data_IF_744077456373
#
_entry.id   IF_744077456373
#
_cell.length_a   1.000
_cell.length_b   1.000
_cell.length_c   1.000
_cell.angle_alpha   90.00
_cell.angle_beta   90.00
_cell.angle_gamma   90.00
#
_symmetry.space_group_name_H-M   'P 1'
#
loop_
_entity.id
_entity.type
_entity.pdbx_description
1 polymer ?
#
# COMPACT_ATOMS: atom_id res chain seq x y z
N UNK A 1 -8.55 1.28 2.49
CA UNK A 1 -8.37 2.07 3.52
C UNK A 1 -8.26 3.45 2.45
N UNK A 2 -8.10 4.46 3.56
CA UNK A 2 -7.86 5.85 2.46
C UNK A 2 -9.17 6.84 2.22
N UNK A 3 -8.43 8.01 1.30
CA UNK A 3 -9.69 8.71 1.00
C UNK A 3 -10.44 8.60 -0.26
N UNK A 4 -11.79 8.56 -0.16
CA UNK A 4 -12.83 8.28 -1.21
C UNK A 4 -13.04 9.25 -2.00
N UNK A 5 -11.61 9.58 -2.57
CA UNK A 5 -12.28 10.65 -3.73
C UNK A 5 -11.90 10.10 -5.41
N UNK A 6 -12.65 8.94 -5.62
CA UNK A 6 -12.21 8.08 -6.79
C UNK A 6 -13.29 8.02 -7.89
N UNK A 7 -14.29 9.26 -7.45
CA UNK A 7 -15.37 9.63 -8.31
C UNK A 7 -14.92 10.71 -9.17
N UNK A 8 -13.97 11.57 -8.91
CA UNK A 8 -13.53 12.86 -9.08
C UNK A 8 -12.26 12.36 -10.09
N UNK A 9 -11.30 11.19 -10.04
CA UNK A 9 -9.95 10.65 -10.18
C UNK A 9 -10.22 9.70 -11.61
N UNK A 10 -11.86 9.14 -11.83
CA UNK A 10 -11.59 8.35 -12.63
C UNK A 10 -11.07 8.62 -14.31
N UNK A 11 -11.04 9.84 -14.78
CA UNK A 11 -10.63 10.19 -15.84
C UNK A 11 -8.71 10.52 -15.89
N UNK A 12 -8.32 10.57 -14.68
CA UNK A 12 -7.20 10.97 -14.49
C UNK A 12 -5.92 9.81 -14.73
N UNK A 13 -6.57 8.79 -14.60
CA UNK A 13 -5.99 7.18 -14.44
C UNK A 13 -5.39 6.67 -15.95
N UNK A 14 -4.15 6.42 -16.17
CA UNK A 14 -3.82 6.23 -17.21
C UNK A 14 -3.50 4.73 -16.56
N UNK A 15 -3.90 3.57 -17.00
CA UNK A 15 -3.06 1.99 -17.35
C UNK A 15 -2.37 2.08 -17.81
N UNK A 16 -1.33 1.49 -16.95
CA UNK A 16 0.08 1.14 -17.72
C UNK A 16 0.30 -0.38 -17.91
N UNK A 17 1.79 -0.53 -18.83
CA UNK A 17 1.92 -1.57 -19.18
C UNK A 17 3.28 -1.88 -18.40
N UNK A 18 3.68 -2.54 -18.32
CA UNK A 18 4.97 -3.35 -17.43
C UNK A 18 6.17 -2.46 -17.91
N UNK A 19 6.38 -2.24 -19.05
CA UNK A 19 7.29 -1.30 -20.00
C UNK A 19 7.67 -0.07 -19.22
N UNK A 20 6.30 1.32 -19.09
CA UNK A 20 5.99 2.20 -18.27
C UNK A 20 6.36 1.83 -16.81
N UNK A 21 7.02 1.30 -16.18
CA UNK A 21 7.00 1.39 -14.78
C UNK A 21 8.52 1.15 -14.06
N UNK A 22 9.36 0.97 -15.12
CA UNK A 22 10.75 1.14 -15.19
C UNK A 22 11.50 2.26 -13.78
N UNK A 23 12.11 1.87 -12.38
CA UNK A 23 12.18 3.51 -12.11
C UNK A 23 12.71 2.82 -10.46
N UNK A 24 12.48 2.89 -9.62
CA UNK A 24 12.58 3.06 -7.98
C UNK A 24 10.95 3.75 -7.55
N UNK A 25 10.55 2.36 -7.08
CA UNK A 25 8.98 2.71 -6.64
C UNK A 25 9.34 2.03 -5.11
N UNK A 26 9.00 3.50 -4.44
CA UNK A 26 8.32 3.95 -2.99
C UNK A 26 7.18 2.57 -2.99
N UNK A 27 6.81 1.56 -1.65
CA UNK A 27 5.80 0.85 -1.63
C UNK A 27 5.63 1.56 -0.45
N UNK A 28 4.26 1.55 0.00
CA UNK A 28 3.75 1.67 1.06
C UNK A 28 4.10 0.25 1.93
N UNK A 29 4.75 0.03 2.53
CA UNK A 29 4.75 -1.66 3.17
C UNK A 29 3.82 -1.90 3.94
N UNK A 30 2.80 -0.73 4.21
CA UNK A 30 1.42 -1.64 5.23
C UNK A 30 0.64 -2.11 4.29
N UNK A 31 0.35 -0.94 3.26
CA UNK A 31 -0.57 -1.16 2.39
C UNK A 31 -0.34 -2.82 1.10
N UNK A 32 1.12 -2.44 1.10
CA UNK A 32 1.41 -3.76 0.76
C UNK A 32 1.18 -4.89 1.31
N UNK A 33 1.77 -5.17 2.43
CA UNK A 33 1.44 -6.34 3.85
C UNK A 33 -0.20 -6.65 3.58
N UNK A 34 -1.10 -5.56 4.08
CA UNK A 34 -2.32 -5.64 3.62
C UNK A 34 -3.01 -6.39 2.57
N UNK A 35 -2.58 -6.21 1.21
CA UNK A 35 -2.59 -6.65 -0.53
C UNK A 35 -1.93 -7.93 0.11
N UNK A 36 -1.01 -8.15 0.51
CA UNK A 36 -0.51 -9.37 0.13
C UNK A 36 -1.60 -10.54 1.23
N UNK A 37 -1.48 -10.40 2.47
CA UNK A 37 -2.29 -11.04 3.67
C UNK A 37 -3.86 -11.38 2.75
N UNK A 38 -4.75 -9.93 2.35
CA UNK A 38 -6.06 -10.32 1.94
C UNK A 38 -5.75 -10.96 0.27
N UNK A 39 -5.01 -11.13 -0.31
CA UNK A 39 -5.38 -11.78 -1.64
C UNK A 39 -4.50 -13.22 -1.90
N UNK A 40 -3.33 -13.53 -1.40
CA UNK A 40 -2.80 -14.35 -1.18
C UNK A 40 -3.31 -15.66 0.10
N UNK A 41 -3.68 -16.42 -0.15
CA UNK A 41 -4.78 -17.20 0.02
C UNK A 41 -4.65 -18.78 -0.31
N UNK A 42 -5.22 -19.93 0.85
CA UNK A 42 -4.82 -20.76 0.15
C UNK A 42 -6.22 -21.28 -0.77
N UNK A 43 -6.90 -22.19 -1.26
CA UNK A 43 -7.71 -22.09 -2.01
C UNK A 43 -9.57 -22.60 -1.27
N UNK A 44 -9.31 -22.76 -0.28
CA UNK A 44 -10.76 -22.51 0.68
C UNK A 44 -10.85 -21.09 1.49
N UNK A 45 -9.67 -20.21 0.91
CA UNK A 45 -10.09 -18.96 2.03
C UNK A 45 -9.20 -18.31 2.79
N UNK A 46 -8.32 -19.61 3.58
CA UNK A 46 -7.72 -19.43 4.21
C UNK A 46 -5.96 -18.84 4.34
N UNK A 47 -5.79 -17.66 5.13
CA UNK A 47 -4.14 -17.49 4.71
C UNK A 47 -3.51 -18.34 4.65
N UNK A 48 -2.35 -18.47 3.84
CA UNK A 48 -1.18 -19.38 4.03
C UNK A 48 -0.98 -19.11 5.26
N UNK A 49 -0.03 -20.63 6.06
CA UNK A 49 0.52 -20.77 7.38
C UNK A 49 1.14 -21.65 6.86
N UNK A 50 2.38 -21.91 7.85
CA UNK A 50 3.38 -22.84 8.25
C UNK A 50 2.72 -23.75 9.37
N UNK A 51 3.64 -25.12 9.21
CA UNK A 51 2.96 -26.13 10.33
C UNK A 51 2.42 -25.76 11.95
N UNK A 52 3.19 -24.35 12.14
CA UNK A 52 2.67 -24.01 13.40
C UNK A 52 1.89 -23.36 13.57
N UNK A 53 1.08 -23.20 12.38
CA UNK A 53 -0.20 -21.91 12.34
C UNK A 53 -0.14 -20.49 12.14
N UNK A 54 1.43 -20.27 11.93
CA UNK A 54 1.80 -19.22 11.70
C UNK A 54 1.23 -18.67 10.18
N UNK A 55 0.71 -17.50 9.57
CA UNK A 55 0.21 -16.58 8.98
C UNK A 55 2.04 -16.37 7.83
N UNK A 56 2.20 -16.58 6.41
CA UNK A 56 2.85 -16.39 5.96
C UNK A 56 2.75 -15.48 4.79
N UNK A 57 1.53 -15.03 4.49
CA UNK A 57 1.19 -14.35 3.33
C UNK A 57 1.90 -13.51 2.60
N UNK A 58 2.33 -12.66 3.80
CA UNK A 58 2.90 -11.42 3.17
C UNK A 58 4.57 -12.27 3.13
N UNK A 59 5.25 -12.79 3.53
CA UNK A 59 6.41 -13.17 3.11
C UNK A 59 6.41 -14.00 1.60
N UNK A 60 5.28 -15.11 1.29
CA UNK A 60 5.01 -15.22 0.27
C UNK A 60 5.00 -13.62 -0.85
N UNK A 61 4.61 -13.00 -0.46
CA UNK A 61 3.95 -11.79 -0.95
C UNK A 61 5.02 -11.02 -1.68
N UNK A 62 6.31 -10.78 -0.06
CA UNK A 62 7.37 -10.29 -0.61
C UNK A 62 8.04 -10.82 -1.13
N UNK A 63 8.53 -12.15 -1.31
CA UNK A 63 9.44 -12.97 -2.42
C UNK A 63 9.16 -12.81 -3.53
N UNK A 64 7.92 -13.23 -3.91
CA UNK A 64 7.63 -13.50 -5.22
C UNK A 64 6.70 -12.31 -5.90
N UNK A 65 6.72 -11.31 -5.52
CA UNK A 65 6.33 -9.96 -5.97
C UNK A 65 7.41 -9.25 -6.05
N UNK A 66 8.48 -9.06 -5.36
CA UNK A 66 9.75 -8.23 -5.53
C UNK A 66 10.94 -8.65 -6.08
N UNK A 67 10.93 -10.10 -6.43
CA UNK A 67 11.57 -11.00 -7.37
C UNK A 67 10.72 -10.65 -9.04
N UNK A 68 9.56 -10.47 -9.26
CA UNK A 68 8.78 -10.25 -10.43
C UNK A 68 9.21 -8.58 -10.88
N UNK A 69 9.32 -7.55 -10.02
CA UNK A 69 9.69 -6.30 -10.16
C UNK A 69 10.65 -5.85 -10.49
N UNK A 70 11.82 -6.78 -9.97
CA UNK A 70 13.46 -6.61 -10.44
C UNK A 70 13.28 -7.46 -11.98
N UNK A 71 12.64 -8.80 -12.26
CA UNK A 71 12.30 -8.88 -13.30
C UNK A 71 12.33 -7.73 -14.46
N UNK A 72 10.95 -7.18 -14.20
CA UNK A 72 10.67 -6.00 -14.75
C UNK A 72 11.56 -4.52 -14.70
N UNK A 73 12.83 -4.90 -14.15
CA UNK A 73 13.44 -3.50 -13.95
C UNK A 73 12.94 -2.07 -13.11
N UNK A 74 12.13 -2.67 -12.07
CA UNK A 74 11.79 -1.75 -10.93
C UNK A 74 12.21 -2.23 -9.95
N UNK A 75 12.75 -1.27 -9.19
CA UNK A 75 13.67 -0.97 -7.87
C UNK A 75 12.55 -0.70 -7.09
N UNK A 76 12.52 -1.72 -6.10
CA UNK A 76 11.08 -1.46 -4.76
C UNK A 76 11.97 -1.22 -3.53
N UNK A 77 11.48 0.19 -2.82
CA UNK A 77 11.91 0.33 -1.55
C UNK A 77 10.35 -0.02 -0.64
N UNK A 78 10.65 -0.34 0.48
CA UNK A 78 9.19 -0.70 1.27
C UNK A 78 9.75 0.15 2.32
N UNK A 79 8.10 1.40 2.27
CA UNK A 79 8.24 2.43 3.44
C UNK A 79 7.39 1.93 4.91
N UNK A 80 7.59 1.76 5.53
CA UNK A 80 7.39 1.05 6.82
C UNK A 80 6.69 2.27 8.17
N UNK A 81 5.76 2.53 8.11
CA UNK A 81 5.19 3.54 9.19
C UNK A 81 5.86 3.29 10.26
N UNK A 82 5.62 4.77 11.11
CA UNK A 82 6.06 4.89 12.27
C UNK A 82 4.79 5.03 13.34
N UNK A 83 5.24 6.17 14.17
CA UNK A 83 4.29 6.57 15.14
C UNK A 83 3.17 6.67 14.40
N UNK A 84 1.64 6.39 14.59
CA UNK A 84 0.76 6.94 13.83
C UNK A 84 0.38 8.46 14.77
N UNK A 85 -0.42 9.63 13.73
CA UNK A 85 -0.72 10.51 14.46
C UNK A 85 -1.64 10.61 15.58
N UNK A 86 -2.36 11.41 16.82
CA UNK A 86 -3.22 11.01 17.69
C UNK A 86 -4.88 10.71 17.06
N UNK A 87 -5.15 11.75 16.19
CA UNK A 87 -6.30 12.22 15.71
C UNK A 87 -6.70 10.76 14.22
N UNK A 88 -5.60 9.66 14.40
CA UNK A 88 -5.48 8.41 13.71
C UNK A 88 -6.05 7.39 14.85
N UNK A 89 -6.02 8.03 15.64
CA UNK A 89 -6.08 6.57 16.57
C UNK A 89 -7.87 6.08 17.21
N UNK A 90 -8.72 7.09 16.82
CA UNK A 90 -9.78 6.51 16.39
C UNK A 90 -10.03 5.63 15.35
N UNK A 91 -9.83 5.89 14.12
CA UNK A 91 -9.97 5.21 13.03
C UNK A 91 -9.02 3.85 13.27
N UNK A 92 -8.01 3.47 14.13
CA UNK A 92 -7.14 2.72 14.15
C UNK A 92 -8.26 1.77 15.53
N UNK A 93 -8.49 2.30 16.24
CA UNK A 93 -10.04 1.76 17.05
C UNK A 93 -10.94 0.95 16.10
N UNK A 94 -11.72 2.03 15.24
CA UNK A 94 -12.70 1.27 14.54
C UNK A 94 -12.32 0.11 13.79
N UNK A 95 -10.76 0.25 13.46
CA UNK A 95 -9.82 -1.03 12.25
C UNK A 95 -10.01 -1.93 13.38
N UNK A 96 -9.55 -2.20 14.91
CA UNK A 96 -9.65 -2.91 15.71
C UNK A 96 -11.21 -3.77 15.70
N UNK A 97 -11.87 -3.05 15.78
CA UNK A 97 -13.69 -3.83 16.24
C UNK A 97 -14.08 -4.21 15.00
N UNK A 98 -13.87 -3.43 13.79
CA UNK A 98 -14.15 -4.42 12.64
C UNK A 98 -13.06 -5.82 12.70
N UNK A 99 -12.38 -5.83 12.79
CA UNK A 99 -11.36 -7.16 12.59
C UNK A 99 -12.20 -8.16 13.70
N UNK A 100 -12.30 -7.52 15.35
CA UNK A 100 -12.62 -8.66 15.85
C UNK A 100 -13.98 -9.34 15.31
N UNK A 101 -14.96 -8.10 14.71
CA UNK A 101 -15.95 -8.78 14.31
C UNK A 101 -15.95 -9.37 13.29
N UNK A 102 -15.36 -9.45 12.42
CA UNK A 102 -15.14 -10.06 11.09
C UNK A 102 -14.32 -11.74 11.51
N UNK A 103 -13.03 -11.75 12.64
CA UNK A 103 -12.62 -12.95 12.87
C UNK A 103 -13.99 -13.49 13.82
N UNK A 104 -14.65 -13.49 14.07
CA UNK A 104 -16.00 -13.69 14.82
C UNK A 104 -17.51 -14.42 14.17
N UNK A 105 -17.31 -13.63 13.18
CA UNK A 105 -18.05 -13.97 11.78
C UNK A 105 -17.48 -15.07 10.89
N UNK A 106 -15.69 -15.12 10.67
CA UNK A 106 -15.09 -16.36 10.06
C UNK A 106 -15.42 -17.30 11.04
N UNK A 107 -15.24 -17.28 12.11
CA UNK A 107 -15.53 -18.59 12.76
C UNK A 107 -16.76 -19.60 12.75
N UNK A 108 -17.81 -18.16 12.80
CA UNK A 108 -19.56 -18.52 12.54
C UNK A 108 -19.07 -20.05 11.48
N UNK A 109 -18.90 -18.45 10.33
CA UNK A 109 -19.15 -19.52 9.01
C UNK A 109 -18.31 -20.88 8.83
N UNK A 110 -17.20 -20.98 9.09
CA UNK A 110 -16.63 -21.80 9.24
C UNK A 110 -17.27 -23.24 9.92
N UNK A 111 -17.75 -22.93 11.24
CA UNK A 111 -18.76 -24.05 11.43
C UNK A 111 -20.38 -24.18 10.72
N UNK A 112 -20.63 -23.21 9.96
CA UNK A 112 -21.94 -23.28 9.67
C UNK A 112 -21.46 -24.01 7.98
N UNK A 113 -19.91 -24.31 7.44
CA UNK A 113 -19.54 -24.70 6.20
C UNK A 113 -20.09 -23.50 4.91
N UNK A 114 -20.28 -22.50 5.46
CA UNK A 114 -20.12 -21.03 4.45
C UNK A 114 -19.16 -21.13 4.07
N UNK A 115 -18.49 -21.54 2.93
CA UNK A 115 -16.90 -21.59 2.95
C UNK A 115 -16.74 -20.18 1.82
N UNK A 116 -17.89 -19.77 1.18
CA UNK A 116 -17.93 -18.15 0.64
C UNK A 116 -17.85 -16.83 1.93
N UNK A 117 -18.35 -16.86 2.46
CA UNK A 117 -18.63 -15.80 4.06
C UNK A 117 -17.51 -16.34 4.53
N UNK A 118 -17.06 -17.92 4.61
CA UNK A 118 -15.60 -17.57 5.48
C UNK A 118 -14.11 -17.01 4.72
N UNK A 119 -14.21 -17.55 3.56
CA UNK A 119 -13.15 -16.56 2.59
C UNK A 119 -13.28 -15.35 2.47
N UNK A 120 -14.73 -14.30 3.06
CA UNK A 120 -14.75 -12.98 2.72
C UNK A 120 -14.08 -12.55 4.12
N UNK A 121 -14.71 -13.04 4.97
CA UNK A 121 -14.82 -12.90 6.84
C UNK A 121 -13.24 -12.50 7.10
N UNK A 122 -12.95 -14.35 6.95
CA UNK A 122 -11.27 -14.26 6.87
C UNK A 122 -10.19 -13.06 6.20
N UNK A 123 -10.70 -12.50 4.89
CA UNK A 123 -10.29 -11.44 4.33
C UNK A 123 -10.17 -10.14 4.67
N UNK A 124 -11.29 -10.17 5.49
CA UNK A 124 -11.15 -9.33 6.43
C UNK A 124 -11.05 -8.57 7.83
N UNK A 125 -10.63 -9.99 8.56
CA UNK A 125 -10.16 -9.70 9.80
C UNK A 125 -8.80 -10.22 9.82
N UNK A 126 -7.66 -9.76 8.50
CA UNK A 126 -6.33 -9.50 8.20
C UNK A 126 -6.08 -8.62 9.26
N UNK A 127 -4.80 -9.12 9.69
CA UNK A 127 -4.16 -8.02 10.48
C UNK A 127 -2.60 -8.05 10.35
N UNK A 128 -1.82 -6.96 10.33
CA UNK A 128 -0.40 -6.53 10.11
C UNK A 128 -0.37 -6.63 11.64
N UNK A 129 0.96 -7.36 12.17
CA UNK A 129 1.32 -7.44 13.66
C UNK A 129 2.79 -7.45 13.70
N UNK A 130 3.20 -7.27 14.74
CA UNK A 130 4.67 -6.48 15.14
C UNK A 130 5.78 -8.43 14.33
N UNK A 131 5.08 -9.55 14.51
CA UNK A 131 5.89 -10.78 13.56
C UNK A 131 5.99 -10.37 12.57
N UNK A 132 4.32 -9.72 11.35
CA UNK A 132 4.63 -9.85 10.35
C UNK A 132 5.53 -8.64 9.84
N UNK A 133 5.45 -7.22 10.81
CA UNK A 133 6.36 -6.39 10.55
C UNK A 133 7.74 -6.97 10.76
N UNK A 134 8.36 -7.50 11.57
CA UNK A 134 10.37 -7.62 11.72
C UNK A 134 10.37 -9.14 10.96
N UNK A 135 9.66 -10.03 10.61
CA UNK A 135 9.61 -10.95 9.61
C UNK A 135 9.76 -10.34 8.53
N UNK A 136 8.71 -9.45 7.73
CA UNK A 136 9.33 -8.28 6.45
C UNK A 136 10.20 -8.13 6.50
N UNK A 137 10.70 -7.47 7.47
CA UNK A 137 12.31 -6.47 7.47
C UNK A 137 13.38 -7.65 7.13
N UNK A 138 13.38 -8.50 7.89
CA UNK A 138 13.93 -9.63 7.73
C UNK A 138 14.63 -10.08 6.75
N UNK A 139 13.24 -10.53 6.07
CA UNK A 139 13.17 -11.23 4.86
C UNK A 139 13.58 -9.86 3.95
N UNK A 140 13.22 -9.08 3.69
CA UNK A 140 13.44 -7.66 2.90
C UNK A 140 15.18 -7.15 2.96
N UNK A 141 15.77 -7.70 4.36
CA UNK A 141 16.83 -7.34 3.98
C UNK A 141 18.16 -8.45 3.51
N UNK A 142 17.25 -9.59 3.83
CA UNK A 142 18.09 -10.89 3.46
C UNK A 142 17.98 -10.91 1.67
N UNK A 143 16.71 -10.33 1.24
CA UNK A 143 16.16 -10.12 -0.31
C UNK A 143 17.48 -9.54 -0.86
N UNK A 144 18.20 -8.60 0.07
CA UNK A 144 19.37 -7.17 -0.31
C UNK A 144 18.10 -6.12 -0.81
N UNK A 145 16.80 -6.13 -0.62
CA UNK A 145 16.01 -4.95 -0.58
C UNK A 145 16.07 -3.34 0.28
N UNK A 146 16.54 -2.57 -0.07
CA UNK A 146 16.08 -1.65 1.16
C UNK A 146 14.78 -1.34 1.58
N UNK A 147 14.36 -0.85 3.24
CA UNK A 147 13.51 -0.47 3.43
C UNK A 147 13.65 0.50 4.06
N UNK A 148 12.69 1.41 4.67
CA UNK A 148 13.22 2.73 5.36
C UNK A 148 11.63 2.99 6.50
N UNK A 149 12.19 3.06 7.72
CA UNK A 149 11.45 4.00 8.59
C UNK A 149 10.53 4.84 8.31
N UNK A 150 9.52 4.95 8.24
CA UNK A 150 8.83 6.45 8.07
C UNK A 150 8.66 7.38 10.06
N UNK A 151 9.12 7.85 9.98
CA UNK A 151 8.50 8.73 11.56
C UNK A 151 7.09 8.44 11.82
N UNK A 152 6.68 9.06 10.88
CA UNK A 152 4.97 8.82 11.18
C UNK A 152 4.12 8.09 10.03
N UNK A 153 3.66 8.45 8.82
CA UNK A 153 2.76 7.81 7.64
C UNK A 153 3.66 7.28 6.66
N UNK A 154 3.80 5.79 6.67
CA UNK A 154 4.66 5.97 5.16
C UNK A 154 4.27 6.10 3.81
N UNK A 155 3.04 6.62 3.63
CA UNK A 155 2.66 6.80 2.32
C UNK A 155 3.09 8.67 2.63
N UNK A 156 3.09 9.11 3.32
CA UNK A 156 3.85 10.64 3.46
C UNK A 156 5.69 10.48 3.27
N UNK A 157 6.00 9.78 3.82
CA UNK A 157 7.77 9.10 3.47
C UNK A 157 8.01 8.86 2.31
N UNK A 158 6.54 8.26 1.85
CA UNK A 158 6.82 7.86 0.07
C UNK A 158 7.02 8.47 -0.44
N UNK A 159 5.54 9.62 -0.71
CA UNK A 159 5.17 11.15 -1.20
C UNK A 159 6.64 11.91 -1.48
N UNK A 160 7.28 11.86 -0.27
CA UNK A 160 8.29 12.85 0.45
C UNK A 160 9.30 12.47 -0.63
N UNK A 161 9.85 11.35 -0.64
CA UNK A 161 10.82 11.14 -1.22
C UNK A 161 10.52 10.89 -3.14
N UNK A 162 9.91 10.84 -3.30
CA UNK A 162 9.44 11.32 -4.71
C UNK A 162 9.19 12.49 -5.09
N UNK A 163 8.47 13.60 -3.99
CA UNK A 163 8.97 14.38 -4.48
C UNK A 163 10.73 15.20 -4.63
N UNK A 164 11.50 14.50 -3.68
CA UNK A 164 12.75 14.60 -3.74
C UNK A 164 13.47 14.23 -4.96
N UNK A 165 13.24 13.37 -6.00
CA UNK A 165 13.28 13.04 -6.86
C UNK A 165 14.58 11.48 -6.29
N UNK A 166 14.35 11.42 -5.10
CA UNK A 166 14.83 9.97 -4.98
C UNK A 166 14.35 8.86 -5.33
N UNK A 167 13.21 8.62 -5.71
CA UNK A 167 12.20 7.28 -6.10
C UNK A 167 11.44 8.01 -7.12
N UNK A 168 10.65 6.96 -8.06
CA UNK A 168 10.52 7.23 -9.40
C UNK A 168 8.87 7.98 -9.14
N UNK A 169 8.46 6.97 -7.95
CA UNK A 169 6.89 7.21 -7.66
C UNK A 169 6.19 6.44 -6.53
N UNK A 170 5.60 7.17 -5.75
CA UNK A 170 5.03 6.19 -4.97
C UNK A 170 4.34 5.16 -5.50
N UNK A 171 3.65 3.80 -4.70
CA UNK A 171 3.29 2.49 -4.79
C UNK A 171 2.15 2.61 -4.02
N UNK A 172 0.74 2.64 -4.09
CA UNK A 172 -0.27 2.18 -2.65
C UNK A 172 -1.27 2.04 -3.76
N UNK A 173 -2.52 1.18 -2.69
CA UNK A 173 -3.86 1.23 -2.68
C UNK A 173 -4.40 2.49 -2.63
N UNK A 174 -4.19 3.23 -1.60
CA UNK A 174 -4.74 4.31 -1.41
C UNK A 174 -4.48 5.52 -2.06
N UNK A 175 -5.00 6.63 -1.79
CA UNK A 175 -5.12 8.01 -2.68
C UNK A 175 -4.01 9.00 -1.52
N UNK A 176 -3.44 8.32 -0.24
CA UNK A 176 -3.45 10.08 0.27
C UNK A 176 -2.02 10.18 -0.07
N UNK A 177 -1.00 9.67 -0.56
CA UNK A 177 0.07 9.48 -0.84
C UNK A 177 -0.19 10.79 -2.24
N UNK A 178 -1.04 11.23 -2.78
CA UNK A 178 -1.16 12.36 -3.29
C UNK A 178 -1.87 13.54 -2.59
N UNK A 179 -2.54 13.16 -1.48
CA UNK A 179 -2.89 14.48 0.15
C UNK A 179 -1.60 14.98 -0.02
N UNK A 180 -0.71 14.07 0.47
CA UNK A 180 0.64 14.29 0.79
C UNK A 180 1.69 15.25 -0.13
N UNK A 181 1.37 14.65 -1.29
CA UNK A 181 1.66 15.56 -2.15
C UNK A 181 3.11 14.69 -3.67
N UNK A 182 2.79 13.64 -3.44
CA UNK A 182 3.69 12.93 -4.41
C UNK A 182 3.28 13.08 -5.96
N UNK A 183 4.20 13.07 -6.30
CA UNK A 183 4.45 13.57 -8.10
C UNK A 183 3.59 12.92 -8.88
N UNK A 184 3.53 11.61 -8.88
CA UNK A 184 3.37 10.38 -9.48
C UNK A 184 2.66 9.22 -8.57
N UNK A 185 1.55 9.17 -8.69
CA UNK A 185 1.16 7.45 -7.54
C UNK A 185 1.34 6.44 -9.08
N UNK A 186 1.49 4.76 -8.48
CA UNK A 186 1.47 3.99 -8.83
C UNK A 186 0.07 3.16 -8.18
N UNK A 187 -0.91 2.73 -8.79
CA UNK A 187 -1.92 1.53 -8.30
C UNK A 187 -1.81 0.23 -8.81
N UNK A 188 -2.16 -0.67 -8.11
CA UNK A 188 -2.12 -1.86 -8.60
C UNK A 188 -1.15 -2.26 -8.64
N UNK A 189 0.16 -2.10 -8.24
CA UNK A 189 1.75 -2.84 -8.85
C UNK A 189 1.28 -3.92 -7.71
N UNK A 190 1.35 -4.20 -6.68
CA UNK A 190 1.29 -5.43 -5.73
C UNK A 190 0.56 -6.22 -5.96
N UNK A 191 -0.95 -5.92 -6.29
CA UNK A 191 -2.01 -6.77 -7.22
C UNK A 191 -1.86 -7.25 -8.44
N UNK A 192 -1.10 -6.19 -9.68
CA UNK A 192 -1.25 -7.14 -10.52
C UNK A 192 -1.35 -8.07 -11.53
N UNK A 193 -1.51 -8.31 -12.35
CA UNK A 193 -1.47 -9.88 -12.85
C UNK A 193 -3.09 -10.61 -13.37
N UNK A 194 -3.30 -11.99 -13.76
CA UNK A 194 -4.60 -12.41 -13.94
C UNK A 194 -4.49 -12.90 -12.69
N UNK A 195 -5.51 -12.98 -12.42
CA UNK A 195 -6.33 -13.96 -11.13
C UNK A 195 -7.58 -14.93 -11.34
N UNK A 196 -7.75 -15.80 -11.14
CA UNK A 196 -8.99 -16.29 -11.09
C UNK A 196 -9.54 -16.21 -9.56
N UNK A 197 -10.99 -15.46 -9.26
CA UNK A 197 -12.01 -15.02 -8.78
C UNK A 197 -13.10 -15.55 -8.92
N UNK A 198 -14.08 -16.77 -8.36
CA UNK A 198 -14.87 -16.93 -8.73
C UNK A 198 -15.32 -17.64 -10.06
N UNK A 199 -14.63 -18.71 -10.71
CA UNK A 199 -14.73 -18.64 -12.16
C UNK A 199 -14.25 -18.08 -12.97
N UNK A 200 -14.22 -16.44 -12.68
CA UNK A 200 -13.85 -15.93 -13.53
C UNK A 200 -12.04 -15.23 -13.57
N UNK A 201 -11.67 -14.88 -14.66
CA UNK A 201 -10.44 -14.11 -14.73
C UNK A 201 -10.49 -12.94 -14.96
N UNK A 202 -10.16 -12.43 -14.09
CA UNK A 202 -9.96 -10.77 -13.54
C UNK A 202 -8.51 -10.40 -14.11
N UNK A 203 -8.14 -9.71 -15.15
CA UNK A 203 -6.79 -9.09 -14.82
C UNK A 203 -6.71 -7.68 -14.39
N UNK A 204 -5.76 -7.52 -13.63
CA UNK A 204 -5.65 -6.12 -12.86
C UNK A 204 -4.02 -5.70 -13.94
N UNK A 205 -4.16 -4.55 -13.92
CA UNK A 205 -3.38 -3.64 -14.68
C UNK A 205 -2.67 -2.57 -13.81
N UNK A 206 -1.66 -2.43 -13.66
CA UNK A 206 -1.05 -0.58 -12.82
C UNK A 206 -1.87 0.11 -13.30
N UNK A 207 -1.94 0.82 -12.75
CA UNK A 207 -2.51 2.60 -12.87
C UNK A 207 -1.53 3.43 -12.50
N UNK A 208 -1.49 4.43 -13.25
CA UNK A 208 -0.62 5.90 -13.18
C UNK A 208 -1.76 6.98 -12.39
N UNK A 209 -1.41 7.73 -11.85
CA UNK A 209 -1.95 9.10 -11.58
C UNK A 209 -0.78 10.28 -11.41
N UNK A 210 -1.16 11.21 -12.29
CA UNK A 210 0.01 12.20 -12.05
C UNK A 210 -0.86 13.49 -11.82
N UNK A 211 -0.36 14.33 -9.97
CA UNK A 211 -0.70 15.04 -9.69
C UNK A 211 -0.89 16.63 -10.00
N UNK A 212 0.39 16.77 -10.73
CA UNK A 212 -0.26 18.06 -11.61
C UNK A 212 -1.44 18.10 -12.33
N UNK A 213 -1.58 16.91 -13.31
CA UNK A 213 -2.64 16.56 -14.62
C UNK A 213 -4.00 16.42 -13.44
N UNK A 214 -3.68 15.65 -12.60
CA UNK A 214 -5.19 15.62 -11.44
C UNK A 214 -5.52 17.14 -10.90
N UNK A 215 -4.40 17.93 -10.15
CA UNK A 215 -4.89 19.14 -9.64
C UNK A 215 -5.12 20.14 -10.65
N UNK A 216 -4.75 20.13 -11.99
CA UNK A 216 -4.94 21.18 -13.13
C UNK A 216 -6.07 20.63 -13.67
N UNK A 217 -6.82 19.02 -13.97
CA UNK A 217 -7.89 18.83 -14.69
C UNK A 217 -9.54 19.57 -13.71
N UNK A 218 -8.67 19.34 -12.42
CA UNK A 218 -10.02 19.75 -11.25
C UNK A 218 -9.89 21.01 -11.15
N UNK A 219 -9.16 21.73 -11.25
CA UNK A 219 -8.57 23.00 -11.36
C UNK A 219 -9.04 23.94 -9.85
N UNK A 220 -7.83 23.12 -8.93
CA UNK A 220 -7.53 23.00 -7.93
C UNK A 220 -5.94 22.81 -7.36
N UNK A 221 -6.10 23.58 -6.16
CA UNK A 221 -4.11 23.37 -5.89
C UNK A 221 -4.25 22.14 -4.39
N UNK A 222 -2.99 21.81 -4.71
CA UNK A 222 -2.93 20.32 -3.57
C UNK A 222 -3.35 20.43 -2.15
N UNK A 223 -3.53 22.38 -1.78
CA UNK A 223 -4.24 23.03 -0.57
C UNK A 223 -5.48 22.69 -0.60
N UNK A 224 -6.36 22.74 -1.66
CA UNK A 224 -7.98 22.37 -2.14
C UNK A 224 -8.20 20.83 -1.88
N UNK A 225 -7.01 20.16 -2.30
CA UNK A 225 -7.25 18.66 -2.89
C UNK A 225 -7.75 18.14 -1.18
N UNK A 226 -6.41 18.42 -0.16
CA UNK A 226 -6.39 17.98 1.12
C UNK A 226 -8.02 18.38 1.96
N UNK A 227 -8.24 20.23 1.55
CA UNK A 227 -9.61 20.47 1.56
C UNK A 227 -10.68 19.43 1.39
N UNK A 228 -10.62 19.03 0.05
CA UNK A 228 -11.23 18.05 -0.82
C UNK A 228 -11.42 16.52 0.29
N UNK A 229 -10.38 15.65 0.48
CA UNK A 229 -9.97 14.60 1.18
C UNK A 229 -11.13 14.98 2.33
N UNK A 230 -10.39 15.89 3.42
CA UNK A 230 -11.13 16.59 4.65
C UNK A 230 -12.40 16.52 4.85
N UNK A 231 -13.17 17.03 3.69
CA UNK A 231 -15.12 17.09 3.53
C UNK A 231 -15.13 15.60 3.17
N UNK A 232 -14.99 14.93 2.13
CA UNK A 232 -15.11 13.43 1.88
C UNK A 232 -14.76 12.57 3.15
N UNK A 233 -13.46 12.88 3.67
CA UNK A 233 -13.33 11.85 5.34
C UNK A 233 -11.97 11.22 4.72
N UNK A 234 -10.90 10.88 5.59
CA UNK A 234 -9.63 10.31 5.12
C UNK A 234 -9.67 9.70 6.92
N UNK A 235 -8.77 8.83 6.70
CA UNK A 235 -7.68 7.83 7.87
C UNK A 235 -8.17 8.66 9.13
N UNK A 236 -8.10 9.95 8.92
CA UNK A 236 -7.37 11.01 10.04
C UNK A 236 -8.80 11.70 10.47
N UNK A 237 -10.12 11.89 9.69
CA UNK A 237 -11.33 11.94 10.18
C UNK A 237 -12.34 11.83 9.68
N UNK A 238 -13.46 11.31 10.04
CA UNK A 238 -14.58 10.54 9.07
C UNK A 238 -15.71 11.18 8.19
N UNK A 239 -15.20 12.70 7.72
CA UNK A 239 -15.60 13.35 7.01
C UNK A 239 -16.95 13.87 6.84
N UNK A 240 -17.73 14.82 6.37
CA UNK A 240 -19.16 14.77 6.38
C UNK A 240 -20.24 14.31 5.88
N UNK A 241 -20.97 13.33 6.39
CA UNK A 241 -22.09 12.67 6.08
C UNK A 241 -23.14 13.56 4.87
N UNK A 242 -22.91 12.40 3.58
CA UNK A 242 -23.58 13.10 2.29
C UNK A 242 -22.49 13.57 1.56
N UNK A 243 -21.42 14.15 1.71
CA UNK A 243 -20.50 14.96 1.09
C UNK A 243 -19.73 13.77 0.19
N UNK A 244 -19.90 13.84 -0.72
CA UNK A 244 -18.89 12.90 -2.13
C UNK A 244 -18.01 13.62 -2.41
N UNK A 245 -16.53 12.83 -3.03
CA UNK A 245 -15.64 13.68 -3.96
C UNK A 245 -16.37 15.20 -5.03
N UNK A 246 -17.09 14.63 -5.86
CA UNK A 246 -17.78 15.58 -6.44
C UNK A 246 -18.31 16.81 -5.74
N UNK A 247 -19.73 16.86 -4.57
CA UNK A 247 -19.51 17.82 -3.79
C UNK A 247 -19.02 18.23 -3.14
N UNK A 248 -17.99 17.72 -2.65
CA UNK A 248 -16.64 18.42 -1.81
C UNK A 248 -16.00 19.52 -3.04
N UNK A 249 -15.60 18.79 -4.32
CA UNK A 249 -14.66 19.45 -5.01
C UNK A 249 -15.73 20.91 -5.26
N UNK A 250 -16.98 20.61 -5.39
CA UNK A 250 -18.02 22.34 -5.68
C UNK A 250 -17.38 22.99 -4.61
N UNK A 251 -17.69 22.66 -3.13
CA UNK A 251 -18.01 23.57 -2.25
C UNK A 251 -16.61 24.14 -1.74
N UNK A 252 -15.26 23.51 -2.50
CA UNK A 252 -13.79 23.89 -1.96
C UNK A 252 -14.03 24.91 -3.02
N UNK A 253 -14.20 25.27 -4.68
CA UNK A 253 -14.10 25.54 -5.67
C UNK A 253 -15.08 27.21 -5.20
N UNK A 254 -15.92 26.68 -4.59
CA UNK A 254 -16.49 27.81 -3.97
C UNK A 254 -16.21 28.73 -3.03
N UNK A 255 -15.34 28.42 -2.15
CA UNK A 255 -14.41 29.04 -1.45
C UNK A 255 -15.66 28.84 0.21
N UNK A 256 -16.33 27.36 0.29
CA UNK A 256 -17.68 27.40 1.63
C UNK A 256 -16.88 26.30 2.29
N UNK A 257 -15.66 25.76 2.19
CA UNK A 257 -14.89 24.76 3.16
C UNK A 257 -15.15 25.68 4.64
N UNK A 258 -14.65 26.44 4.88
CA UNK A 258 -14.90 27.16 6.71
C UNK A 258 -16.19 26.70 6.94
N UNK A 259 -17.06 27.44 6.26
CA UNK A 259 -18.69 27.77 6.80
C UNK A 259 -19.37 26.38 6.65
N UNK A 260 -18.73 25.11 5.67
CA UNK A 260 -19.61 24.34 5.74
C UNK A 260 -19.23 23.22 6.71
N UNK A 261 -17.72 23.54 7.47
CA UNK A 261 -17.07 22.56 8.28
C UNK A 261 -17.69 23.50 9.59
N UNK A 262 -17.68 24.63 9.60
CA UNK A 262 -19.02 25.77 10.83
C UNK A 262 -20.22 24.43 11.37
N UNK A 263 -20.62 24.23 10.34
CA UNK A 263 -22.20 24.72 10.45
C UNK A 263 -22.43 23.18 10.57
N UNK A 264 -21.66 22.09 9.72
CA UNK A 264 -21.92 20.16 9.97
C UNK A 264 -21.15 19.95 10.95
N UNK A 265 -19.88 20.25 11.39
CA UNK A 265 -19.21 19.73 12.09
C UNK A 265 -18.09 20.99 13.08
N UNK A 266 -19.23 21.53 13.72
CA UNK A 266 -18.85 22.79 14.63
C UNK A 266 -17.76 22.13 15.79
N UNK A 267 -17.94 21.16 16.18
CA UNK A 267 -16.72 20.64 16.98
C UNK A 267 -15.38 20.26 16.44
N UNK A 268 -15.16 20.29 15.30
CA UNK A 268 -14.01 19.45 14.61
C UNK A 268 -13.56 20.49 14.63
N UNK A 269 -11.90 20.74 14.46
CA UNK A 269 -10.67 21.66 14.06
C UNK A 269 -10.05 21.18 13.05
N UNK A 270 -10.42 21.25 11.39
CA UNK A 270 -9.77 20.66 10.44
C UNK A 270 -8.04 21.04 10.30
N UNK A 271 -7.65 21.88 11.25
CA UNK A 271 -6.69 22.53 11.15
C UNK A 271 -5.29 21.65 11.20
N UNK A 272 -5.24 20.68 12.32
CA UNK A 272 -3.93 20.11 12.06
C UNK A 272 -4.17 18.82 11.24
N UNK A 273 -5.33 17.80 10.61
CA UNK A 273 -5.12 17.28 9.73
C UNK A 273 -4.72 17.82 8.15
N UNK A 274 -4.98 19.36 8.04
CA UNK A 274 -4.98 19.87 7.17
C UNK A 274 -3.26 19.76 6.85
N UNK A 275 -2.32 20.64 8.09
CA UNK A 275 -1.77 20.74 8.43
C UNK A 275 -0.23 19.53 8.39
N UNK A 276 -0.82 18.45 8.56
CA UNK A 276 -0.59 16.98 8.64
C UNK A 276 -0.10 16.91 7.40
N UNK A 277 -1.45 16.55 6.57
CA UNK A 277 -0.93 16.53 5.25
C UNK A 277 -0.34 17.35 4.30
N UNK A 278 -0.38 18.75 4.70
CA UNK A 278 0.92 19.65 3.93
C UNK A 278 2.44 19.65 4.36
N UNK A 279 2.51 19.38 6.09
CA UNK A 279 3.44 19.37 6.51
C UNK A 279 3.75 18.18 7.18
N UNK A 280 3.66 16.25 6.24
CA UNK A 280 4.23 15.59 7.34
C UNK A 280 5.14 15.42 7.87
N UNK A 281 5.49 15.04 9.17
CA UNK A 281 7.12 14.02 9.94
C UNK A 281 7.07 12.91 8.74
N UNK A 282 8.47 13.37 8.43
CA UNK A 282 8.93 12.83 7.04
C UNK A 282 11.00 12.89 7.74
N UNK A 283 11.12 12.25 7.43
CA UNK A 283 12.98 12.20 7.38
C UNK A 283 13.55 12.05 6.09
N UNK A 284 15.44 12.26 6.03
CA UNK A 284 15.98 12.05 4.93
C UNK A 284 17.02 11.28 5.60
N UNK A 285 16.88 10.84 6.98
CA UNK A 285 17.65 9.66 7.07
C UNK A 285 17.57 8.01 6.59
N UNK A 286 17.78 7.83 5.57
CA UNK A 286 17.69 6.72 4.52
C UNK A 286 19.15 6.38 3.53
N UNK A 287 19.00 5.14 3.33
CA UNK A 287 19.59 4.61 2.15
C UNK A 287 19.27 3.93 1.71
N UNK A 288 19.25 4.39 0.23
CA UNK A 288 18.63 2.94 -0.83
C UNK A 288 19.77 2.26 -1.78
N UNK A 289 19.79 1.43 -0.93
CA UNK A 289 20.90 0.03 -1.12
C UNK A 289 20.55 -1.01 -2.07
N UNK A 290 20.63 -1.51 -3.16
CA UNK A 290 20.03 -2.28 -3.55
C UNK A 290 21.09 -3.61 -3.48
N UNK A 291 21.14 -4.73 -2.65
CA UNK A 291 22.28 -5.97 -2.76
C UNK A 291 21.80 -6.97 -2.85
N UNK A 292 23.19 -7.90 -3.26
CA UNK A 292 22.77 -9.55 -3.81
C UNK A 292 21.96 -9.97 -2.67
N UNK A 293 20.90 -10.67 -2.65
CA UNK A 293 20.08 -11.44 -1.69
C UNK A 293 21.33 -12.62 -1.48
N UNK A 294 21.23 -13.05 -0.39
CA UNK A 294 21.73 -13.92 0.23
C UNK A 294 20.80 -15.13 0.74
N UNK A 295 20.83 -16.16 -0.50
CA UNK A 295 20.62 -16.90 -0.93
C UNK A 295 20.27 -17.94 -0.11
N UNK A 296 21.37 -18.29 0.95
CA UNK A 296 21.22 -19.57 2.10
C UNK A 296 20.22 -18.54 3.16
N UNK A 297 20.33 -17.63 3.65
CA UNK A 297 19.61 -17.19 4.46
C UNK A 297 18.30 -16.80 4.37
N UNK A 298 17.64 -16.83 3.04
CA UNK A 298 16.73 -16.80 2.66
C UNK A 298 15.96 -18.10 2.59
N UNK A 299 16.63 -19.38 2.05
CA UNK A 299 15.92 -20.52 2.20
C UNK A 299 16.30 -21.15 3.96
N UNK A 300 16.84 -20.93 4.21
CA UNK A 300 16.79 -20.81 5.95
C UNK A 300 15.92 -20.52 6.92
N UNK A 301 15.59 -19.14 6.17
CA UNK A 301 14.29 -18.42 6.84
C UNK A 301 13.16 -19.16 6.23
N UNK A 302 13.03 -19.09 5.11
CA UNK A 302 11.59 -19.18 4.76
C UNK A 302 11.56 -21.05 4.46
N UNK A 303 12.07 -21.37 4.37
CA UNK A 303 12.19 -23.06 4.44
C UNK A 303 12.08 -23.87 5.54
N UNK A 304 13.02 -22.97 5.73
CA UNK A 304 13.46 -23.95 7.55
C UNK A 304 12.23 -23.44 8.73
N UNK A 305 12.09 -22.14 8.63
CA UNK A 305 10.97 -21.28 9.61
C UNK A 305 9.51 -21.18 9.33
N UNK A 306 9.37 -21.52 8.41
CA UNK A 306 8.24 -21.22 7.66
C UNK A 306 7.75 -22.20 6.50
N UNK A 307 7.99 -23.26 6.27
CA UNK A 307 7.91 -23.92 5.78
C UNK A 307 7.32 -24.20 4.13
N UNK A 308 7.93 -22.99 3.22
CA UNK A 308 8.31 -22.78 1.86
C UNK A 308 9.10 -24.09 1.32
N UNK A 309 8.43 -24.40 -0.07
CA UNK A 309 9.04 -25.08 -1.05
C UNK A 309 10.50 -24.44 -1.33
N UNK A 310 11.36 -25.38 -0.45
CA UNK A 310 12.90 -24.87 -1.00
C UNK A 310 13.14 -24.91 -2.96
N UNK A 311 12.68 -25.73 -3.69
CA UNK A 311 12.78 -25.70 -5.03
C UNK A 311 11.78 -24.12 -5.40
N UNK A 312 10.57 -23.94 -4.89
CA UNK A 312 10.04 -22.50 -5.36
C UNK A 312 10.75 -21.23 -4.94
N UNK A 313 11.37 -21.46 -3.71
CA UNK A 313 12.34 -20.27 -3.56
C UNK A 313 13.77 -19.84 -3.90
N UNK A 314 14.35 -21.17 -4.28
CA UNK A 314 15.31 -21.39 -5.24
C UNK A 314 15.72 -20.91 -6.77
N UNK A 315 13.85 -21.23 -7.17
CA UNK A 315 13.60 -21.31 -8.65
C UNK A 315 13.97 -19.07 -8.76
N UNK A 316 12.69 -19.03 -7.25
CA UNK A 316 12.54 -17.67 -7.21
C UNK A 316 13.79 -16.83 -7.20
N UNK A 317 14.56 -16.90 -6.64
CA UNK A 317 15.99 -16.18 -6.38
C UNK A 317 17.19 -16.39 -7.45
N UNK A 318 17.08 -17.51 -8.58
CA UNK A 318 17.79 -17.52 -9.60
C UNK A 318 17.65 -16.50 -10.61
N UNK A 319 16.42 -15.80 -10.67
CA UNK A 319 15.83 -15.39 -11.52
C UNK A 319 16.07 -13.81 -11.18
N UNK A 320 16.78 -13.28 -10.22
CA UNK A 320 17.20 -12.17 -9.28
C UNK A 320 18.36 -12.17 -9.72
N UNK A 321 19.50 -12.82 -9.47
CA UNK A 321 20.70 -12.75 -10.01
C UNK A 321 21.49 -13.06 -11.28
N UNK A 322 20.47 -13.28 -12.67
CA UNK A 322 20.70 -13.38 -13.98
C UNK A 322 20.78 -11.93 -14.12
N UNK A 323 20.05 -11.38 -13.61
CA UNK A 323 19.79 -10.13 -13.92
C UNK A 323 20.69 -8.88 -13.68
N UNK A 324 21.19 -8.96 -12.35
CA UNK A 324 22.35 -7.99 -11.69
C UNK A 324 23.31 -8.03 -12.53
N UNK A 325 23.74 -9.42 -13.15
CA UNK A 325 25.25 -9.20 -14.16
C UNK A 325 24.62 -8.89 -15.50
N UNK A 326 23.26 -8.36 -15.94
CA UNK A 326 22.88 -8.25 -17.15
C UNK A 326 23.15 -6.90 -17.39
N UNK A 327 23.37 -5.91 -16.46
CA UNK A 327 23.18 -4.55 -16.55
C UNK A 327 24.75 -3.37 -15.97
N UNK A 328 25.32 -4.11 -16.68
CA UNK A 328 27.07 -3.78 -16.43
C UNK A 328 27.48 -2.94 -17.78
N UNK A 329 26.56 -3.35 -19.12
CA UNK A 329 27.18 -2.82 -20.39
C UNK A 329 26.70 -1.51 -20.67
N UNK A 330 25.75 -1.20 -19.98
CA UNK A 330 25.41 0.24 -20.52
C UNK A 330 25.93 1.64 -19.27
N UNK A 331 26.95 0.67 -18.52
CA UNK A 331 28.12 1.66 -17.63
C UNK A 331 29.43 1.82 -18.65
N UNK A 332 29.54 1.23 -19.95
CA UNK A 332 30.70 1.14 -20.57
C UNK A 332 30.18 2.34 -21.49
N UNK A 333 29.51 2.92 -22.11
CA UNK A 333 29.00 4.02 -22.91
C UNK A 333 28.72 5.33 -22.62
#
# INVERSE_FOLDING_TARGET
MGVAIRDILADCKETLTWDDLSGIAALDAHNALYQFLSIIRQPDGTPLMNGAGRITSHLSGILFRTVNFLEKGIRPVFVFDGKPPEFKQETINERREHRARADEAWKTALREGDMEEAYKQASASARIDSHTIASSRELLDLLGIPWVQAPSEGEAQAAYMARQGKVTYAVSQDYDSLLFGSPVLVRNLTVSGRRKTRGRTITVNPERIVLSSFLDRLGVTREQLVKIGILVGTDFNPGIRGVGGKTALKIVRNGEFESVIAEKQPDFNPAPIRDFFLNPPVTDDYTLEWRTPDVEGVVEMLCGRYDFSEERVRSALAKVSVKATQKTLDAWF
#
